data_IF_449464333654
#
_entry.id   IF_449464333654
#
_cell.length_a   1.000
_cell.length_b   1.000
_cell.length_c   1.000
_cell.angle_alpha   90.00
_cell.angle_beta   90.00
_cell.angle_gamma   90.00
#
_symmetry.space_group_name_H-M   'P 1'
#
loop_
_entity.id
_entity.type
_entity.pdbx_description
1 polymer ?
#
# COMPACT_ATOMS: atom_id res chain seq x y z
N UNK A 1 6.59 8.89 15.35
CA UNK A 1 6.19 8.80 14.07
C UNK A 1 5.16 7.63 13.52
N UNK A 2 4.06 8.23 12.70
CA UNK A 2 3.65 6.87 12.08
C UNK A 2 2.97 6.91 10.51
N UNK A 3 3.46 5.66 10.30
CA UNK A 3 2.88 5.02 8.90
C UNK A 3 1.89 4.76 8.12
N UNK A 4 1.54 5.32 7.50
CA UNK A 4 -0.21 3.78 7.04
C UNK A 4 0.72 3.12 5.81
N UNK A 5 -0.41 2.00 5.69
CA UNK A 5 -0.26 1.37 4.57
C UNK A 5 -1.09 1.36 3.39
N UNK A 6 -1.02 1.66 2.00
CA UNK A 6 -1.86 1.73 0.79
C UNK A 6 -1.71 0.69 -0.02
N UNK A 7 -2.55 -0.09 -0.59
CA UNK A 7 -2.58 -1.38 -1.71
C UNK A 7 -3.23 -1.05 -2.82
N UNK A 8 -2.50 -1.12 -3.72
CA UNK A 8 -2.51 -1.19 -5.41
C UNK A 8 -2.62 -2.54 -5.91
N UNK A 9 -4.55 -2.94 -6.29
CA UNK A 9 -4.61 -4.36 -6.82
C UNK A 9 -5.09 -3.63 -8.23
N UNK A 10 -5.16 -5.03 -9.15
CA UNK A 10 -6.01 -5.02 -10.52
C UNK A 10 -7.91 -5.69 -9.84
N UNK A 11 -7.75 -6.14 -9.01
CA UNK A 11 -8.84 -6.63 -8.39
C UNK A 11 -9.29 -5.89 -6.61
N UNK A 12 -10.23 -5.44 -7.27
CA UNK A 12 -10.65 -4.60 -5.87
C UNK A 12 -10.49 -5.60 -4.27
N UNK A 13 -10.81 -7.18 -4.53
CA UNK A 13 -11.81 -7.93 -3.38
C UNK A 13 -9.97 -8.58 -2.92
N UNK A 14 -9.16 -8.51 -4.10
CA UNK A 14 -7.41 -8.73 -3.45
C UNK A 14 -7.10 -7.56 -3.06
N UNK A 15 -7.37 -6.17 -3.02
CA UNK A 15 -6.89 -5.42 -2.21
C UNK A 15 -7.93 -5.34 -0.65
N UNK A 16 -9.05 -5.69 -0.80
CA UNK A 16 -9.53 -5.79 0.38
C UNK A 16 -9.24 -6.65 1.17
N UNK A 17 -9.20 -7.61 0.53
CA UNK A 17 -8.44 -9.20 1.57
C UNK A 17 -6.84 -8.46 1.87
N UNK A 18 -6.12 -8.15 1.08
CA UNK A 18 -5.05 -7.81 1.81
C UNK A 18 -4.65 -6.79 3.32
N UNK A 19 -6.23 -5.96 3.19
CA UNK A 19 -6.26 -5.27 3.87
C UNK A 19 -6.81 -5.83 5.27
N UNK A 20 -7.64 -6.54 4.86
CA UNK A 20 -8.49 -7.38 6.09
C UNK A 20 -7.26 -8.31 6.93
N UNK A 21 -6.58 -8.80 6.31
CA UNK A 21 -5.06 -9.65 6.32
C UNK A 21 -4.16 -8.79 7.28
N UNK A 22 -3.90 -7.66 6.62
CA UNK A 22 -3.01 -6.89 7.86
C UNK A 22 -3.17 -5.87 8.73
N UNK A 23 -4.53 -5.85 8.74
CA UNK A 23 -5.43 -5.09 9.53
C UNK A 23 -5.28 -6.53 11.05
N UNK A 24 -5.42 -7.28 10.55
CA UNK A 24 -5.50 -8.15 11.82
C UNK A 24 -4.35 -8.37 12.95
N UNK A 25 -3.25 -7.96 12.15
CA UNK A 25 -2.12 -7.98 13.11
C UNK A 25 -1.38 -6.73 13.51
N UNK A 26 -2.32 -5.50 12.41
CA UNK A 26 -1.55 -3.88 13.26
C UNK A 26 -3.19 -3.35 13.19
N UNK A 27 -4.01 -3.19 14.27
CA UNK A 27 -5.30 -2.69 14.34
C UNK A 27 -5.12 -1.24 14.60
N UNK A 28 -3.79 -0.31 14.66
CA UNK A 28 -3.94 0.71 14.60
C UNK A 28 -3.16 1.44 13.57
N UNK A 29 -3.17 0.82 12.74
CA UNK A 29 -2.13 1.15 11.65
C UNK A 29 -3.16 1.45 10.48
N UNK A 30 -3.25 2.62 9.63
CA UNK A 30 -3.85 3.27 9.14
C UNK A 30 -3.55 2.56 7.68
N UNK A 31 -4.59 1.50 6.98
CA UNK A 31 -4.43 0.92 5.86
C UNK A 31 -6.05 1.06 4.89
N UNK A 32 -5.60 2.16 3.96
CA UNK A 32 -6.42 2.08 2.78
C UNK A 32 -5.89 1.17 1.31
N UNK A 33 -6.96 1.16 0.49
CA UNK A 33 -6.51 0.68 -0.64
C UNK A 33 -7.34 0.70 -1.77
N UNK A 34 -7.32 0.46 -3.19
CA UNK A 34 -7.69 1.09 -4.47
C UNK A 34 -7.44 -0.19 -5.18
N UNK A 35 -8.72 -0.68 -5.43
CA UNK A 35 -8.43 -1.71 -6.12
C UNK A 35 -9.75 -1.83 -7.41
N UNK A 36 -8.92 -1.78 -8.74
CA UNK A 36 -10.03 -2.49 -9.81
C UNK A 36 -10.21 -1.17 -10.58
N UNK A 37 -10.75 -1.28 -12.03
CA UNK A 37 -10.84 0.24 -12.49
C UNK A 37 -12.37 1.26 -12.00
N UNK A 38 -12.04 2.35 -12.30
CA UNK A 38 -13.42 3.10 -11.97
C UNK A 38 -14.89 2.29 -11.65
N UNK A 39 -15.04 1.46 -13.19
CA UNK A 39 -16.28 1.04 -13.13
C UNK A 39 -16.10 -0.05 -12.29
N UNK A 40 -15.57 -0.25 -11.39
CA UNK A 40 -15.51 -1.77 -10.80
C UNK A 40 -14.91 -2.72 -11.36
N UNK A 41 -14.12 -2.86 -12.58
CA UNK A 41 -13.97 -3.85 -13.67
C UNK A 41 -12.32 -4.71 -13.12
N UNK A 42 -12.01 -5.33 -13.49
CA UNK A 42 -10.16 -5.86 -13.37
C UNK A 42 -9.13 -4.70 -14.31
N UNK A 43 -8.37 -4.03 -13.41
CA UNK A 43 -7.14 -3.20 -13.79
C UNK A 43 -7.34 -2.28 -12.63
N UNK A 44 -6.52 -1.01 -13.21
CA UNK A 44 -6.25 -0.40 -12.26
C UNK A 44 -6.98 1.41 -12.19
N UNK A 45 -7.08 2.17 -11.39
CA UNK A 45 -7.09 3.62 -11.62
C UNK A 45 -6.52 4.68 -10.90
N UNK A 46 -5.81 5.23 -11.17
CA UNK A 46 -5.29 6.51 -10.99
C UNK A 46 -5.89 7.54 -9.68
N UNK A 47 -7.33 7.45 -9.69
CA UNK A 47 -8.31 8.26 -9.20
C UNK A 47 -8.70 7.41 -8.04
N UNK A 48 -8.96 6.57 -8.18
CA UNK A 48 -8.77 5.72 -7.02
C UNK A 48 -7.60 5.45 -6.06
N UNK A 49 -6.33 5.35 -6.54
CA UNK A 49 -5.51 5.41 -5.66
C UNK A 49 -5.30 6.52 -4.92
N UNK A 50 -5.31 8.00 -5.37
CA UNK A 50 -5.18 8.94 -5.22
C UNK A 50 -6.18 9.41 -4.08
N UNK A 51 -7.35 8.84 -4.57
CA UNK A 51 -8.50 8.84 -3.47
C UNK A 51 -8.30 7.74 -2.12
N UNK A 52 -7.38 6.71 -2.23
CA UNK A 52 -6.91 6.01 -0.89
C UNK A 52 -5.95 6.72 -0.57
N UNK A 53 -4.81 7.20 -1.04
CA UNK A 53 -3.81 8.18 -0.03
C UNK A 53 -4.33 9.28 0.28
N UNK A 54 -5.27 9.96 0.08
CA UNK A 54 -6.04 11.25 0.84
C UNK A 54 -6.87 10.79 1.84
N UNK A 55 -7.51 9.32 1.76
CA UNK A 55 -8.19 8.96 2.83
C UNK A 55 -7.48 8.47 3.80
N UNK A 56 -6.08 8.12 3.65
CA UNK A 56 -5.30 7.52 4.66
C UNK A 56 -4.83 8.82 5.78
N UNK A 57 -4.96 8.77 6.84
CA UNK A 57 -4.57 9.06 8.37
C UNK A 57 -3.41 9.39 8.47
N UNK A 58 -2.09 8.65 8.37
CA UNK A 58 -1.34 9.02 8.17
C UNK A 58 -0.15 9.84 7.32
N UNK A 59 0.81 10.25 8.02
CA UNK A 59 1.49 11.01 7.57
C UNK A 59 2.29 10.96 6.50
N UNK A 60 2.76 9.55 6.28
CA UNK A 60 3.71 8.94 5.30
C UNK A 60 3.03 7.73 5.64
N UNK A 61 3.31 6.97 3.72
CA UNK A 61 2.55 5.83 3.45
C UNK A 61 3.59 4.59 2.85
N UNK A 62 3.73 3.63 3.09
CA UNK A 62 3.64 2.76 2.19
C UNK A 62 3.17 2.25 1.12
N UNK A 63 3.59 2.04 0.39
CA UNK A 63 2.78 1.78 -1.17
C UNK A 63 3.30 0.01 -1.42
N UNK A 64 2.36 -0.58 -1.89
CA UNK A 64 1.86 -1.88 -2.39
C UNK A 64 1.21 -1.93 -3.67
N UNK A 65 2.06 -2.86 -4.67
CA UNK A 65 1.35 -3.31 -5.72
C UNK A 65 0.77 -4.43 -5.96
N UNK A 66 0.57 -5.24 -6.90
CA UNK A 66 0.34 -6.45 -7.08
C UNK A 66 0.82 -7.01 -8.80
N UNK A 67 0.64 -6.10 -9.65
CA UNK A 67 1.40 -6.18 -11.12
C UNK A 67 1.68 -4.68 -11.54
N UNK A 68 2.53 -4.90 -12.24
CA UNK A 68 3.36 -3.94 -12.84
C UNK A 68 2.43 -2.15 -13.54
N UNK A 69 1.56 -2.69 -14.09
CA UNK A 69 0.19 -1.65 -14.44
C UNK A 69 -0.29 -1.05 -13.71
N UNK A 70 -0.14 -1.51 -11.98
CA UNK A 70 -1.28 -0.94 -11.13
C UNK A 70 0.31 0.33 -10.31
N UNK A 71 1.58 -0.30 -10.78
CA UNK A 71 2.72 0.56 -10.41
C UNK A 71 2.36 2.09 -11.33
N UNK A 72 2.52 1.60 -12.73
CA UNK A 72 2.16 3.19 -13.22
C UNK A 72 1.54 3.81 -12.82
N UNK A 73 -0.25 3.75 -12.59
CA UNK A 73 -0.89 4.55 -12.00
C UNK A 73 -0.57 4.89 -10.55
N UNK A 74 0.37 4.04 -9.80
CA UNK A 74 0.24 4.16 -8.22
C UNK A 74 1.71 5.86 -8.57
N UNK A 75 2.49 5.35 -9.06
CA UNK A 75 3.75 6.37 -8.89
C UNK A 75 2.90 7.96 -9.60
N UNK A 76 1.86 7.70 -10.68
CA UNK A 76 1.19 9.03 -10.91
C UNK A 76 0.53 9.69 -9.74
N UNK A 77 0.05 9.00 -8.85
CA UNK A 77 -1.17 9.26 -7.38
C UNK A 77 0.11 9.52 -6.90
N UNK A 78 1.41 9.07 -6.66
CA UNK A 78 2.42 9.50 -5.97
C UNK A 78 2.67 11.06 -6.11
N UNK A 79 3.16 11.01 -7.43
CA UNK A 79 3.48 13.03 -7.76
C UNK A 79 2.87 13.88 -7.55
N UNK A 80 1.28 13.10 -7.50
CA UNK A 80 0.52 14.16 -6.87
C UNK A 80 0.48 14.39 -5.87
N UNK A 81 0.43 13.46 -4.75
CA UNK A 81 -0.01 13.51 -3.56
C UNK A 81 1.15 14.83 -2.36
N UNK A 82 0.31 14.90 -1.73
CA UNK A 82 0.55 15.97 -0.46
C UNK A 82 1.81 15.53 0.50
N UNK A 83 1.63 14.08 0.43
CA UNK A 83 2.63 13.46 1.69
C UNK A 83 3.52 12.63 0.80
N UNK A 84 4.83 12.24 1.55
CA UNK A 84 5.71 11.17 0.99
C UNK A 84 4.64 9.41 1.28
N UNK A 85 5.05 8.78 -0.57
CA UNK A 85 4.75 7.67 -0.35
C UNK A 85 5.97 7.28 -0.72
N UNK A 86 6.47 5.63 -0.43
CA UNK A 86 7.60 4.99 -1.10
C UNK A 86 7.17 3.60 -1.31
N UNK A 87 6.99 3.07 -2.25
CA UNK A 87 6.53 2.32 -3.51
C UNK A 87 7.45 1.40 -3.17
N UNK A 88 7.23 -0.16 -2.88
CA UNK A 88 7.57 -1.13 -2.70
C UNK A 88 7.47 -2.06 -4.11
N UNK A 89 8.36 -2.49 -4.57
CA UNK A 89 8.85 -3.50 -5.35
C UNK A 89 8.65 -5.20 -5.01
N UNK A 90 8.20 -5.23 -4.23
CA UNK A 90 8.44 -6.53 -3.02
C UNK A 90 6.96 -7.56 -3.56
N UNK A 91 6.44 -8.29 -2.47
CA UNK A 91 5.74 -9.66 -2.50
C UNK A 91 4.92 -8.68 -2.10
N UNK A 92 3.49 -8.97 -2.56
CA UNK A 92 2.35 -7.92 -2.17
C UNK A 92 1.68 -8.37 -0.73
N UNK A 93 1.57 -9.91 -0.51
CA UNK A 93 0.61 -10.01 0.58
C UNK A 93 1.70 -9.95 1.30
N UNK A 94 2.76 -10.45 2.08
CA UNK A 94 4.18 -11.00 2.67
C UNK A 94 4.53 -9.58 3.17
N UNK A 95 4.70 -8.27 1.82
CA UNK A 95 5.58 -6.70 2.40
C UNK A 95 4.47 -6.26 2.85
N UNK A 96 2.71 -6.03 2.38
CA UNK A 96 1.78 -5.08 3.02
C UNK A 96 1.64 -5.77 4.46
N UNK A 97 1.85 -7.23 4.79
CA UNK A 97 1.58 -7.69 6.15
C UNK A 97 2.74 -7.25 7.12
N UNK A 98 3.75 -7.41 6.61
CA UNK A 98 4.92 -7.54 6.98
C UNK A 98 5.32 -5.67 7.31
N UNK A 99 5.02 -5.05 6.50
CA UNK A 99 5.23 -3.27 6.84
C UNK A 99 4.46 -2.86 7.40
N UNK A 100 2.77 -3.83 7.90
CA UNK A 100 2.05 -3.29 8.76
C UNK A 100 2.16 -3.80 10.39
N UNK A 101 2.70 -4.88 10.15
CA UNK A 101 3.18 -5.39 11.30
C UNK A 101 4.42 -4.46 12.41
N UNK A 102 5.45 -4.13 11.33
CA UNK A 102 6.28 -3.73 11.95
C UNK A 102 6.19 -1.90 11.79
N UNK A 103 5.34 -1.24 11.49
CA UNK A 103 4.63 -0.08 11.38
C UNK A 103 4.01 0.31 12.96
N UNK A 104 3.40 -1.16 13.20
CA UNK A 104 2.46 -1.25 14.31
C UNK A 104 3.28 -1.61 15.40
N UNK A 105 4.35 -1.52 15.33
CA UNK A 105 5.40 -2.12 16.39
C UNK A 105 6.96 -0.97 16.91
N UNK A 106 6.11 0.29 15.71
CA UNK A 106 7.05 1.31 16.11
C UNK A 106 8.52 1.65 15.42
N UNK A 107 9.24 0.15 14.91
CA UNK A 107 9.91 0.48 13.80
C UNK A 107 9.96 1.83 13.16
N UNK A 108 11.17 2.74 12.50
CA UNK A 108 11.33 3.59 11.70
C UNK A 108 11.70 3.03 9.86
N UNK A 109 11.38 3.90 9.10
CA UNK A 109 11.48 3.44 8.04
C UNK A 109 12.53 2.54 7.45
N UNK A 110 13.87 2.75 8.20
CA UNK A 110 15.00 2.32 7.82
C UNK A 110 15.03 0.73 8.15
N UNK A 111 14.53 0.71 9.50
CA UNK A 111 14.38 -0.42 10.29
C UNK A 111 13.00 -1.75 9.14
N UNK A 112 11.47 -1.49 8.24
CA UNK A 112 11.08 -1.80 8.13
C UNK A 112 11.53 -1.90 6.51
N UNK A 113 12.43 -1.10 6.13
CA UNK A 113 12.90 -1.96 4.51
C UNK A 113 13.80 -2.32 4.81
N UNK A 114 14.60 -2.45 5.86
CA UNK A 114 15.65 -3.79 6.01
C UNK A 114 14.37 -4.90 6.10
N UNK A 115 13.48 -5.12 6.33
CA UNK A 115 13.00 -6.25 6.32
C UNK A 115 12.35 -6.82 5.02
N UNK A 116 11.93 -5.51 4.34
CA UNK A 116 10.90 -5.80 3.21
C UNK A 116 12.02 -6.06 2.04
N UNK A 117 13.31 -5.92 2.29
CA UNK A 117 14.66 -5.99 1.27
C UNK A 117 14.07 -7.40 0.39
N UNK A 118 14.20 -8.74 1.46
CA UNK A 118 14.60 -10.19 1.15
C UNK A 118 13.14 -10.54 0.39
N UNK A 119 12.50 -9.42 0.10
CA UNK A 119 10.67 -10.01 -0.09
C UNK A 119 10.61 -9.22 -1.75
N UNK A 120 11.68 -8.29 -2.09
CA UNK A 120 11.78 -7.78 -3.67
C UNK A 120 11.93 -8.92 -4.52
N UNK A 121 11.14 -9.02 -5.21
CA UNK A 121 10.18 -9.62 -6.42
C UNK A 121 10.17 -9.25 -7.83
N UNK A 122 9.98 -7.98 -8.19
CA UNK A 122 9.72 -7.15 -9.11
C UNK A 122 10.33 -5.79 -9.30
#
# INVERSE_FOLDING_TARGET
MSYGIIIASHVEDIARGVVNLAQQAAKDVPITFAGGTDDGGIGSSMTKISAAIDANGADELLAFYDLGSAKMNLDMAVELADKPVHVYDVALVEGAYSAATLAGAGLDLAGIEAQLAPLKIK
#
